data_IF_811322777842
#
_entry.id   IF_811322777842
#
_cell.length_a   1.000
_cell.length_b   1.000
_cell.length_c   1.000
_cell.angle_alpha   90.00
_cell.angle_beta   90.00
_cell.angle_gamma   90.00
#
_symmetry.space_group_name_H-M   'P 1'
#
loop_
_entity.id
_entity.type
_entity.pdbx_description
1 polymer ?
#
# COMPACT_ATOMS: atom_id res chain seq x y z
N UNK A 1 3.24 12.39 -3.06
CA UNK A 1 4.62 12.21 -2.15
C UNK A 1 4.74 10.83 -1.00
N UNK A 2 5.95 10.82 -0.97
CA UNK A 2 5.84 9.62 -0.40
C UNK A 2 6.48 9.18 0.71
N UNK A 3 6.11 8.38 1.75
CA UNK A 3 6.46 8.28 3.03
C UNK A 3 6.48 6.94 3.51
N UNK A 4 8.40 6.95 3.95
CA UNK A 4 9.32 5.81 4.13
C UNK A 4 9.17 5.02 5.73
N UNK A 5 8.23 3.82 5.80
CA UNK A 5 8.53 3.38 7.18
C UNK A 5 9.14 2.39 7.52
N UNK A 6 9.66 2.39 8.33
CA UNK A 6 11.21 1.72 9.05
C UNK A 6 11.68 0.13 8.73
N UNK A 7 12.80 -0.22 8.21
CA UNK A 7 12.95 -1.14 8.16
C UNK A 7 12.50 -2.53 9.26
N UNK A 8 12.02 -3.51 8.80
CA UNK A 8 11.72 -4.20 9.84
C UNK A 8 12.49 -5.67 9.96
N UNK A 9 13.28 -5.86 10.61
CA UNK A 9 14.14 -6.84 10.63
C UNK A 9 13.93 -8.05 11.82
N UNK A 10 13.41 -9.09 11.51
CA UNK A 10 12.84 -9.98 11.97
C UNK A 10 11.11 -9.60 12.52
N UNK A 11 10.82 -11.14 12.94
CA UNK A 11 9.42 -10.97 13.52
C UNK A 11 9.15 -11.08 15.30
N UNK A 12 9.12 -10.37 15.59
CA UNK A 12 8.35 -10.05 17.37
C UNK A 12 7.86 -9.15 17.10
N UNK A 13 6.84 -9.56 18.13
CA UNK A 13 5.86 -8.46 18.58
C UNK A 13 6.03 -7.55 18.68
N UNK A 14 7.26 -6.68 19.58
CA UNK A 14 7.50 -5.42 19.39
C UNK A 14 7.77 -4.61 18.21
N UNK A 15 8.27 -5.31 17.46
CA UNK A 15 8.55 -4.48 15.80
C UNK A 15 7.18 -4.42 15.12
N UNK A 16 6.12 -5.54 15.27
CA UNK A 16 4.65 -5.47 14.50
C UNK A 16 4.31 -4.10 15.15
N UNK A 17 4.28 -4.09 16.72
CA UNK A 17 3.13 -3.02 17.43
C UNK A 17 3.59 -1.82 17.22
N UNK A 18 5.16 -1.63 16.60
CA UNK A 18 5.88 -0.45 16.38
C UNK A 18 5.92 -0.27 15.48
N UNK A 19 5.55 -0.95 14.18
CA UNK A 19 5.24 -0.74 12.76
C UNK A 19 3.82 -0.08 12.25
N UNK A 20 3.07 -1.03 13.54
CA UNK A 20 1.16 -0.62 13.38
C UNK A 20 1.30 0.26 13.78
N UNK A 21 1.46 1.22 15.12
CA UNK A 21 1.46 2.42 15.35
C UNK A 21 2.01 3.40 14.09
N UNK A 22 3.35 3.00 13.76
CA UNK A 22 3.75 3.92 13.09
C UNK A 22 3.08 4.34 11.28
N UNK A 23 2.34 3.50 11.16
CA UNK A 23 0.98 3.15 10.45
C UNK A 23 0.52 4.13 10.51
N UNK A 24 -0.54 3.75 11.62
CA UNK A 24 -1.45 4.78 12.53
C UNK A 24 -1.22 6.24 12.42
N UNK A 25 0.01 6.67 12.67
CA UNK A 25 0.31 7.84 12.63
C UNK A 25 0.40 8.30 11.61
N UNK A 26 0.78 7.82 10.06
CA UNK A 26 0.86 8.26 9.21
C UNK A 26 -0.20 8.31 7.87
N UNK A 27 -1.21 7.61 8.55
CA UNK A 27 -2.07 7.32 8.10
C UNK A 27 -3.11 8.77 7.54
N UNK A 28 -3.65 9.30 6.18
CA UNK A 28 -4.27 10.38 5.99
C UNK A 28 -3.33 11.60 6.11
N UNK A 29 -2.19 11.81 5.92
CA UNK A 29 -1.55 12.96 5.45
C UNK A 29 -0.81 13.13 4.16
N UNK A 30 -2.15 12.75 3.52
CA UNK A 30 -1.59 12.64 1.78
C UNK A 30 -0.48 12.12 1.07
N UNK A 31 0.07 11.14 1.55
CA UNK A 31 1.39 10.47 1.33
C UNK A 31 0.77 8.94 1.26
N UNK A 32 1.37 8.58 0.07
CA UNK A 32 1.84 6.86 0.18
C UNK A 32 2.71 6.31 1.21
N UNK A 33 2.45 5.33 2.01
CA UNK A 33 3.02 4.74 3.01
C UNK A 33 3.43 3.28 2.34
N UNK A 34 5.05 3.24 1.99
CA UNK A 34 6.27 2.22 2.14
C UNK A 34 6.26 1.79 2.86
N UNK A 35 6.23 0.17 2.97
CA UNK A 35 6.61 -0.71 3.78
C UNK A 35 7.95 -1.12 3.72
N UNK A 36 8.69 -1.60 3.88
CA UNK A 36 10.40 -1.90 4.11
C UNK A 36 10.73 -2.64 4.45
N UNK A 37 11.45 -3.86 4.17
CA UNK A 37 11.98 -4.80 5.13
C UNK A 37 11.52 -6.35 4.30
N UNK A 38 12.17 -7.43 5.59
CA UNK A 38 11.99 -9.09 4.60
C UNK A 38 10.73 -9.52 4.72
N UNK A 39 10.01 -9.88 3.77
CA UNK A 39 9.11 -10.79 3.01
C UNK A 39 8.64 -11.42 4.23
N UNK A 40 9.53 -11.61 5.59
CA UNK A 40 8.96 -12.85 6.18
C UNK A 40 8.39 -12.14 7.29
N UNK A 41 8.55 -11.00 7.40
CA UNK A 41 8.07 -10.49 8.74
C UNK A 41 6.78 -10.34 9.22
N UNK A 42 5.56 -10.51 8.59
CA UNK A 42 4.05 -10.59 8.23
C UNK A 42 3.59 -9.26 7.93
N UNK A 43 4.29 -8.55 7.16
CA UNK A 43 3.45 -7.74 6.74
C UNK A 43 2.29 -7.60 6.22
N UNK A 44 1.98 -8.34 5.48
CA UNK A 44 0.40 -8.46 4.82
C UNK A 44 -0.18 -9.42 5.95
N UNK A 45 -0.35 -10.03 6.94
CA UNK A 45 -1.04 -10.71 8.00
C UNK A 45 -1.32 -9.13 8.99
N UNK A 46 -0.12 -8.35 9.64
CA UNK A 46 -0.23 -6.74 9.94
C UNK A 46 -1.62 -6.29 9.53
N UNK A 47 -1.24 -5.89 8.00
CA UNK A 47 -2.56 -4.89 7.86
C UNK A 47 -3.57 -5.70 7.35
N UNK A 48 -3.69 -6.80 7.09
CA UNK A 48 -4.87 -7.55 7.30
C UNK A 48 -5.63 -7.17 8.63
N UNK A 49 -4.67 -7.84 9.61
CA UNK A 49 -5.56 -7.26 10.97
C UNK A 49 -6.21 -5.49 11.28
N UNK A 50 -5.06 -5.47 10.71
CA UNK A 50 -5.54 -3.47 11.45
C UNK A 50 -6.45 -3.24 10.47
N UNK A 51 -6.92 -3.60 9.35
CA UNK A 51 -8.15 -3.22 8.49
C UNK A 51 -9.12 -3.97 8.28
N UNK A 52 -9.34 -5.09 9.14
CA UNK A 52 -10.19 -6.33 9.30
C UNK A 52 -11.96 -6.02 8.99
N UNK A 53 -12.14 -4.96 9.35
CA UNK A 53 -13.09 -4.21 9.48
C UNK A 53 -13.38 -3.30 9.17
N UNK A 54 -12.21 -2.83 8.17
CA UNK A 54 -12.78 -1.76 7.10
C UNK A 54 -13.49 -2.23 5.58
N UNK A 55 -14.33 -1.84 5.21
CA UNK A 55 -14.96 -2.31 4.01
C UNK A 55 -14.21 -1.05 2.63
N UNK A 56 -13.89 -0.04 3.18
CA UNK A 56 -13.31 0.52 2.05
C UNK A 56 -11.69 0.74 1.70
N UNK A 57 -11.47 -0.65 1.95
CA UNK A 57 -9.73 -0.88 1.38
C UNK A 57 -9.75 -1.99 0.41
N UNK A 58 -9.30 -1.80 -0.67
CA UNK A 58 -8.73 -2.48 -1.94
C UNK A 58 -7.90 -3.03 -1.59
N UNK A 59 -7.37 -4.24 -1.76
CA UNK A 59 -6.47 -5.54 -1.61
C UNK A 59 -5.86 -5.54 -3.59
N UNK A 60 -4.41 -5.17 -3.46
CA UNK A 60 -3.91 -5.53 -5.19
C UNK A 60 -2.69 -6.01 -4.43
N UNK A 61 -2.47 -7.25 -5.30
CA UNK A 61 -1.36 -7.84 -4.93
C UNK A 61 -0.38 -8.06 -6.42
N UNK A 62 0.59 -7.62 -6.46
CA UNK A 62 1.67 -7.45 -7.56
C UNK A 62 2.04 -8.92 -7.60
N UNK A 63 1.80 -9.67 -7.25
CA UNK A 63 2.31 -11.31 -7.42
C UNK A 63 1.41 -11.71 -9.07
N UNK A 64 -0.10 -10.92 -8.96
CA UNK A 64 -0.92 -11.67 -9.66
C UNK A 64 -0.38 -10.78 -11.31
N UNK A 65 -0.93 -11.54 -12.18
CA UNK A 65 -0.40 -11.21 -13.35
C UNK A 65 -1.76 -9.74 -13.72
N UNK A 66 -2.59 -10.25 -13.37
CA UNK A 66 -3.95 -8.93 -13.77
C UNK A 66 -3.72 -7.59 -13.03
N UNK A 67 -2.98 -7.91 -11.88
CA UNK A 67 -2.72 -6.80 -11.31
C UNK A 67 -1.37 -5.88 -11.64
N UNK A 68 -0.38 -7.07 -12.55
CA UNK A 68 0.76 -6.34 -13.01
C UNK A 68 0.13 -5.54 -14.26
N UNK A 69 -0.87 -6.24 -15.00
CA UNK A 69 -1.55 -5.74 -16.20
C UNK A 69 -1.97 -4.42 -16.48
N UNK A 70 -2.61 -4.12 -15.03
CA UNK A 70 -3.20 -3.02 -14.54
C UNK A 70 -2.77 -1.72 -14.66
N UNK A 71 -1.57 -1.87 -14.00
CA UNK A 71 -0.23 -0.91 -13.43
C UNK A 71 0.33 -0.28 -15.10
N UNK A 72 0.22 -1.33 -15.87
CA UNK A 72 1.05 -0.97 -17.17
C UNK A 72 0.61 -0.40 -18.04
N UNK A 73 -0.77 0.19 -18.35
CA UNK A 73 -1.64 0.79 -18.97
C UNK A 73 -2.34 1.69 -17.80
N UNK A 74 -1.95 2.70 -17.03
CA UNK A 74 -1.70 2.85 -15.79
C UNK A 74 -2.18 4.80 -16.24
N UNK A 75 -3.83 5.32 -15.95
CA UNK A 75 -4.30 6.46 -15.97
C UNK A 75 -4.83 7.25 -15.05
N UNK A 76 -4.83 7.95 -14.47
CA UNK A 76 -5.55 9.01 -13.14
C UNK A 76 -7.09 8.64 -13.65
N UNK A 77 -7.85 8.33 -14.87
CA UNK A 77 -8.85 8.41 -14.94
C UNK A 77 -9.44 6.95 -15.06
N UNK A 78 -8.16 5.99 -15.22
CA UNK A 78 -8.70 4.35 -15.16
C UNK A 78 -8.51 3.98 -13.70
N UNK A 79 -7.41 4.41 -12.63
CA UNK A 79 -7.33 4.32 -11.46
C UNK A 79 -8.89 4.38 -10.84
N UNK A 80 -8.84 5.83 -11.11
CA UNK A 80 -10.28 6.42 -10.23
C UNK A 80 -11.49 5.50 -10.27
N UNK A 81 -11.67 4.93 -11.29
CA UNK A 81 -12.61 3.40 -11.50
C UNK A 81 -12.73 2.87 -10.78
N UNK A 82 -11.36 1.93 -11.20
CA UNK A 82 -10.81 0.83 -10.44
C UNK A 82 -10.85 0.77 -8.98
N UNK A 83 -10.54 2.24 -8.06
CA UNK A 83 -10.57 2.39 -7.11
C UNK A 83 -11.68 2.80 -6.64
N UNK A 84 -12.77 3.04 -7.17
CA UNK A 84 -14.25 2.98 -6.96
C UNK A 84 -14.34 4.28 -6.20
N UNK A 85 -15.31 3.89 -4.83
CA UNK A 85 -14.93 4.21 -3.09
C UNK A 85 -14.27 4.02 -2.05
N UNK A 86 -13.46 2.90 -2.77
CA UNK A 86 -12.22 3.01 -2.21
C UNK A 86 -11.23 4.01 -1.01
N UNK A 87 -11.01 4.22 -0.41
CA UNK A 87 -10.58 5.20 0.05
C UNK A 87 -8.92 4.99 1.15
N UNK A 88 -8.50 3.58 1.09
CA UNK A 88 -7.74 2.64 1.75
C UNK A 88 -7.28 1.97 0.55
N UNK A 89 -6.15 1.96 -0.50
CA UNK A 89 -5.02 1.10 -1.28
C UNK A 89 -4.29 0.31 -0.72
N UNK A 90 -4.23 -0.86 -0.45
CA UNK A 90 -3.29 -1.79 -0.11
C UNK A 90 -2.63 -2.33 -1.20
N UNK A 91 -1.40 -2.63 -1.58
CA UNK A 91 -0.66 -2.98 -2.63
C UNK A 91 0.54 -3.94 -1.72
N UNK A 92 -0.02 -5.28 -2.14
CA UNK A 92 0.92 -6.44 -1.70
C UNK A 92 1.93 -6.82 -2.29
N UNK A 93 2.88 -7.38 -2.06
CA UNK A 93 3.95 -7.56 -3.10
C UNK A 93 4.11 -6.44 -3.97
N UNK A 94 4.44 -5.23 -4.48
CA UNK A 94 4.80 -3.81 -4.60
C UNK A 94 5.64 -4.03 -5.75
N UNK A 95 6.67 -4.69 -5.17
CA UNK A 95 8.41 -4.59 -5.91
C UNK A 95 7.85 -5.35 -7.36
N UNK A 96 7.06 -6.03 -7.21
CA UNK A 96 6.92 -7.14 -8.38
C UNK A 96 6.41 -5.95 -10.21
N UNK A 97 5.82 -5.03 -9.54
CA UNK A 97 5.17 -4.26 -10.23
C UNK A 97 5.97 -3.08 -10.72
N UNK A 98 6.68 -3.31 -12.29
CA UNK A 98 7.10 -2.28 -13.04
C UNK A 98 7.20 -0.90 -12.86
N UNK A 99 8.54 -0.49 -12.63
CA UNK A 99 8.32 1.06 -12.05
C UNK A 99 7.30 1.44 -11.30
N UNK A 100 7.67 0.70 -10.43
CA UNK A 100 6.20 0.98 -9.38
C UNK A 100 6.13 1.89 -8.45
N UNK A 101 7.33 2.81 -8.12
CA UNK A 101 7.80 4.38 -7.67
C UNK A 101 7.38 5.31 -8.25
N UNK A 102 7.50 5.38 -9.54
CA UNK A 102 6.72 6.19 -10.81
C UNK A 102 5.58 6.01 -10.69
N UNK A 103 4.67 4.33 -10.50
CA UNK A 103 3.20 4.54 -11.05
C UNK A 103 2.71 4.80 -9.35
N UNK A 104 3.14 4.65 -8.08
CA UNK A 104 2.93 5.27 -6.74
C UNK A 104 2.67 6.84 -7.16
N UNK A 105 4.06 7.47 -7.15
CA UNK A 105 3.85 8.61 -7.32
C UNK A 105 2.57 9.37 -8.11
N UNK A 106 2.02 9.04 -9.25
CA UNK A 106 0.95 9.20 -10.34
C UNK A 106 0.16 9.11 -9.56
N UNK A 107 -0.25 7.60 -8.50
CA UNK A 107 -1.54 7.78 -7.96
C UNK A 107 -1.99 8.91 -6.79
N UNK A 108 -0.61 9.15 -6.19
CA UNK A 108 -0.16 10.44 -5.08
C UNK A 108 -0.44 11.43 -5.72
N UNK A 109 -0.11 12.15 -6.87
CA UNK A 109 -0.18 13.37 -7.39
C UNK A 109 -1.52 13.75 -8.01
N UNK A 110 -2.40 12.63 -8.74
CA UNK A 110 -3.43 12.60 -9.20
C UNK A 110 -4.85 12.53 -8.80
N UNK A 111 -4.55 11.52 -7.85
CA UNK A 111 -5.70 11.19 -6.95
C UNK A 111 -5.59 11.49 -5.28
N UNK A 112 -6.77 12.30 -5.15
CA UNK A 112 -7.04 12.38 -3.62
C UNK A 112 -8.05 12.13 -3.30
N UNK A 113 -7.66 11.40 -1.93
CA UNK A 113 -8.67 11.28 -1.09
C UNK A 113 -7.80 9.66 -0.71
N UNK A 114 -7.46 9.05 -0.76
CA UNK A 114 -7.37 7.72 -0.47
C UNK A 114 -5.73 7.73 0.42
N UNK A 115 -5.75 6.47 0.91
CA UNK A 115 -4.38 6.23 1.46
C UNK A 115 -4.09 5.13 0.97
N UNK A 116 -2.64 5.38 0.20
CA UNK A 116 -1.91 4.94 -0.54
C UNK A 116 -0.93 3.89 0.53
N UNK A 117 -1.01 2.33 0.42
CA UNK A 117 0.17 1.39 1.17
C UNK A 117 0.51 0.70 0.51
N UNK A 118 1.86 0.04 0.30
CA UNK A 118 2.64 -0.30 -0.33
C UNK A 118 4.02 -0.69 0.18
#
# INVERSE_FOLDING_TARGET
>A
MLEICSQINGGSDMIERALQQTIHEKLWQDKAILIMGARQVGKTTLLKQMFKDNNDVLWLNGDEQDTRTLFENISATRLKYIFGQKKIIIIDEAQRIENIGLRLKLITDQINGIQLIA
#
